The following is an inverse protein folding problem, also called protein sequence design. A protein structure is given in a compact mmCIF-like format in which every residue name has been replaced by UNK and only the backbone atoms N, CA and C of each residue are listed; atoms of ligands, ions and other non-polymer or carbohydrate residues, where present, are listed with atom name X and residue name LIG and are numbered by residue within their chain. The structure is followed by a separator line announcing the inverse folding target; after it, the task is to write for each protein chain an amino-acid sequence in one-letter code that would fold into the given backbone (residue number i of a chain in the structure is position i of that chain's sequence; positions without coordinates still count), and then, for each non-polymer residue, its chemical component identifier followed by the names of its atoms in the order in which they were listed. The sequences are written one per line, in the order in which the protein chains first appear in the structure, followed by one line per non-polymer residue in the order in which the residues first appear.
data_IF_193903726353
#
_entry.id   IF_193903726353
#
_cell.length_a   1.000
_cell.length_b   1.000
_cell.length_c   1.000
_cell.angle_alpha   90.00
_cell.angle_beta   90.00
_cell.angle_gamma   90.00
#
_symmetry.space_group_name_H-M   'P 1'
#
loop_
_entity.id
_entity.type
_entity.pdbx_description
1 polymer ?
#
# COMPACT_ATOMS: atom_id res chain seq x y z
N UNK A 1 4.01 6.68 -33.04
CA UNK A 1 3.74 5.37 -32.09
C UNK A 1 4.86 5.23 -31.27
N UNK A 2 5.18 6.36 -30.51
CA UNK A 2 6.05 5.92 -29.73
C UNK A 2 6.06 5.22 -28.17
N UNK A 3 6.82 4.59 -28.45
CA UNK A 3 6.62 3.56 -27.05
C UNK A 3 7.47 4.38 -26.27
N UNK A 4 6.54 4.48 -24.98
CA UNK A 4 7.25 5.18 -23.99
C UNK A 4 8.32 4.51 -23.26
N UNK A 5 9.00 4.68 -23.11
CA UNK A 5 10.81 4.29 -22.26
C UNK A 5 9.95 4.31 -21.37
N UNK A 6 9.87 2.76 -20.53
CA UNK A 6 9.66 3.30 -18.99
C UNK A 6 11.12 4.30 -18.58
N UNK A 7 10.50 4.85 -17.82
CA UNK A 7 11.62 6.42 -17.28
C UNK A 7 12.54 5.34 -16.53
N UNK A 8 13.66 5.29 -16.46
CA UNK A 8 14.94 4.73 -15.59
C UNK A 8 14.56 5.17 -14.75
N UNK A 9 14.53 4.59 -13.35
CA UNK A 9 14.76 4.95 -12.29
C UNK A 9 15.71 5.51 -11.56
N UNK A 10 15.73 6.75 -11.39
CA UNK A 10 16.99 7.56 -11.24
C UNK A 10 17.47 6.93 -10.14
N UNK A 11 18.78 6.86 -10.81
CA UNK A 11 19.72 6.16 -9.21
C UNK A 11 19.25 7.69 -8.32
N UNK A 12 19.11 7.12 -7.03
CA UNK A 12 19.20 7.47 -5.98
C UNK A 12 20.60 8.34 -5.45
N UNK A 13 20.49 9.48 -6.57
CA UNK A 13 21.76 10.48 -6.65
C UNK A 13 21.96 11.20 -5.58
N UNK A 14 21.49 10.74 -4.43
CA UNK A 14 21.90 11.37 -3.18
C UNK A 14 22.39 9.60 -2.78
N UNK A 15 24.15 9.79 -3.00
CA UNK A 15 25.23 8.71 -2.66
C UNK A 15 24.51 8.99 -0.84
N UNK A 16 23.71 7.89 -0.52
CA UNK A 16 23.51 7.09 0.83
C UNK A 16 24.79 7.07 1.03
N UNK A 17 25.20 7.66 1.98
CA UNK A 17 26.59 7.11 2.60
C UNK A 17 26.89 5.70 3.34
N UNK A 18 25.97 5.52 3.62
CA UNK A 18 26.24 3.98 4.13
C UNK A 18 26.28 3.14 2.86
N UNK A 19 25.96 3.45 1.47
CA UNK A 19 26.39 2.57 0.02
C UNK A 19 27.39 3.30 -0.26
N UNK A 20 28.15 3.72 -0.21
CA UNK A 20 29.50 4.42 -0.82
C UNK A 20 30.46 3.40 -0.18
N UNK A 21 30.63 2.02 -1.06
CA UNK A 21 31.62 1.26 -1.05
C UNK A 21 31.28 0.14 -2.35
N UNK A 22 32.03 -1.21 -1.85
CA UNK A 22 31.86 -2.81 -3.28
C UNK A 22 30.71 -2.98 -2.76
N UNK A 23 29.82 -3.11 -2.17
CA UNK A 23 28.76 -3.66 -1.52
C UNK A 23 27.29 -3.19 -1.85
N UNK A 24 26.72 -3.68 -2.33
CA UNK A 24 25.65 -3.93 -2.89
C UNK A 24 23.89 -4.31 -1.89
N UNK A 25 23.61 -3.41 -1.28
CA UNK A 25 22.69 -3.73 -0.77
C UNK A 25 21.67 -4.51 -0.73
N UNK A 26 21.45 -5.97 -0.36
CA UNK A 26 20.43 -7.48 -0.56
C UNK A 26 19.30 -7.69 0.53
N UNK A 27 18.31 -7.34 0.40
CA UNK A 27 16.94 -7.62 0.96
C UNK A 27 16.95 -8.77 1.49
N UNK A 28 17.13 -9.42 2.22
CA UNK A 28 16.29 -11.14 2.84
C UNK A 28 15.00 -11.21 3.07
N UNK A 29 14.17 -11.76 2.26
CA UNK A 29 13.15 -11.74 2.32
C UNK A 29 12.23 -13.08 3.01
N UNK A 30 11.26 -13.32 3.61
CA UNK A 30 10.77 -14.83 4.22
C UNK A 30 10.25 -15.33 2.48
N UNK A 31 10.41 -16.86 2.48
CA UNK A 31 10.06 -16.99 0.97
C UNK A 31 8.03 -17.21 1.39
N UNK A 32 7.40 -16.57 0.85
CA UNK A 32 5.63 -16.85 0.67
C UNK A 32 5.08 -17.93 -0.14
N UNK A 33 4.86 -18.75 0.31
CA UNK A 33 4.57 -20.11 -0.43
C UNK A 33 3.15 -19.80 -0.75
N UNK A 34 2.81 -19.39 -2.19
CA UNK A 34 1.72 -19.25 -2.57
C UNK A 34 1.94 -18.71 -4.50
N UNK A 35 1.03 -17.74 -4.87
CA UNK A 35 1.31 -17.70 -6.08
C UNK A 35 0.62 -16.04 -6.35
N UNK A 36 1.43 -15.29 -6.63
CA UNK A 36 0.55 -13.69 -7.14
C UNK A 36 -1.33 -13.67 -7.67
N UNK A 37 -1.62 -13.18 -7.33
CA UNK A 37 -3.36 -13.16 -7.77
C UNK A 37 -3.34 -12.95 -9.23
N UNK A 38 -2.49 -12.09 -9.82
CA UNK A 38 -2.12 -11.76 -10.88
C UNK A 38 -1.84 -13.00 -11.76
N UNK A 39 -0.98 -13.97 -11.52
CA UNK A 39 0.22 -14.79 -11.80
C UNK A 39 -1.24 -16.18 -12.20
N UNK A 40 -2.22 -16.56 -11.56
CA UNK A 40 -3.17 -16.97 -11.77
C UNK A 40 -4.15 -16.81 -13.17
N UNK A 41 -3.80 -15.77 -13.62
CA UNK A 41 -4.51 -14.83 -14.91
C UNK A 41 -3.61 -15.95 -16.08
N UNK A 42 -2.41 -16.44 -15.84
CA UNK A 42 -1.53 -16.63 -17.19
C UNK A 42 -1.62 -18.43 -17.24
N UNK A 43 -2.36 -19.11 -16.22
CA UNK A 43 -3.01 -20.46 -16.73
C UNK A 43 -3.32 -20.89 -18.14
N UNK A 44 -2.12 -21.81 -18.53
CA UNK A 44 -2.72 -21.84 -20.34
C UNK A 44 -4.14 -22.30 -20.63
N UNK A 45 -4.48 -22.95 -19.42
CA UNK A 45 -5.29 -24.05 -19.26
C UNK A 45 -6.94 -23.23 -19.33
N UNK A 46 -6.91 -21.65 -18.81
CA UNK A 46 -8.40 -21.14 -18.83
C UNK A 46 -7.63 -19.36 -18.22
N UNK A 47 -6.94 -18.95 -19.21
CA UNK A 47 -6.67 -17.66 -19.01
C UNK A 47 -7.89 -16.44 -18.95
N UNK A 48 -7.69 -15.90 -17.87
CA UNK A 48 -9.01 -14.28 -17.69
C UNK A 48 -10.14 -14.81 -16.80
N UNK A 49 -10.74 -16.24 -16.78
CA UNK A 49 -12.20 -16.24 -15.75
C UNK A 49 -11.43 -17.00 -14.09
N UNK A 50 -10.54 -17.28 -14.55
CA UNK A 50 -9.71 -17.52 -12.94
C UNK A 50 -9.24 -16.36 -12.71
N UNK A 51 -8.76 -15.39 -13.30
CA UNK A 51 -8.39 -14.23 -12.83
C UNK A 51 -9.50 -13.60 -12.33
N UNK A 52 -10.70 -13.34 -12.68
CA UNK A 52 -11.80 -12.44 -12.36
C UNK A 52 -12.23 -13.03 -11.23
N UNK A 53 -12.51 -14.67 -11.15
CA UNK A 53 -12.53 -14.97 -9.27
C UNK A 53 -11.88 -15.11 -8.33
N UNK A 54 -10.74 -15.23 -9.03
CA UNK A 54 -9.48 -14.31 -7.79
C UNK A 54 -9.63 -13.41 -7.43
N UNK A 55 -9.59 -12.52 -8.18
CA UNK A 55 -9.68 -10.86 -8.08
C UNK A 55 -10.54 -10.95 -7.06
N UNK A 56 -12.17 -11.02 -7.61
CA UNK A 56 -13.12 -11.17 -6.86
C UNK A 56 -13.13 -11.50 -5.36
N UNK A 57 -12.28 -12.70 -5.60
CA UNK A 57 -12.32 -13.55 -3.85
C UNK A 57 -11.85 -12.50 -3.23
N UNK A 58 -10.78 -11.97 -3.66
CA UNK A 58 -9.59 -11.19 -3.06
C UNK A 58 -10.48 -9.94 -2.45
N UNK A 59 -10.91 -9.57 -3.39
CA UNK A 59 -11.81 -7.95 -2.96
C UNK A 59 -12.75 -8.32 -2.07
N UNK A 60 -13.37 -9.62 -2.32
CA UNK A 60 -14.24 -9.82 -0.26
C UNK A 60 -12.90 -10.75 0.90
N UNK A 61 -12.32 -10.27 0.53
CA UNK A 61 -11.27 -11.28 1.55
C UNK A 61 -11.12 -10.05 2.70
N UNK A 62 -10.92 -9.91 4.10
CA UNK A 62 -10.39 -9.28 4.93
C UNK A 62 -9.00 -8.60 4.78
N UNK A 63 -8.22 -9.50 4.01
CA UNK A 63 -6.37 -9.12 4.23
C UNK A 63 -6.86 -7.64 2.74
N UNK A 64 -7.53 -7.92 1.84
CA UNK A 64 -7.48 -6.57 0.60
C UNK A 64 -8.35 -5.44 2.12
N UNK A 65 -8.90 -5.78 2.20
CA UNK A 65 -9.29 -4.03 2.86
C UNK A 65 -8.28 -3.42 4.38
N UNK A 66 -7.52 -4.53 4.95
CA UNK A 66 -5.93 -3.97 6.04
C UNK A 66 -5.49 -3.94 4.80
N UNK A 67 -5.03 -4.16 3.64
CA UNK A 67 -4.33 -3.97 2.66
C UNK A 67 -4.22 -2.86 1.79
N UNK A 68 -5.71 -2.72 1.84
CA UNK A 68 -6.24 -0.93 1.44
C UNK A 68 -6.17 0.31 2.07
N UNK A 69 -6.42 -0.18 3.31
CA UNK A 69 -6.30 0.89 4.53
C UNK A 69 -4.91 1.19 4.92
N UNK A 70 -4.09 -0.03 4.67
CA UNK A 70 -2.21 0.29 5.08
C UNK A 70 -2.13 1.12 3.64
N UNK A 71 -2.06 0.25 2.62
CA UNK A 71 -1.62 1.20 1.65
C UNK A 71 -2.04 2.79 1.44
N UNK A 72 -3.38 3.26 1.80
CA UNK A 72 -3.74 4.64 1.95
C UNK A 72 -3.37 5.29 3.09
N UNK A 73 -2.84 4.68 4.37
CA UNK A 73 -2.40 5.39 5.18
C UNK A 73 -0.89 5.67 4.82
N UNK A 74 0.02 4.56 4.24
CA UNK A 74 1.37 4.69 3.76
C UNK A 74 1.67 5.40 2.59
N UNK A 75 0.26 5.90 1.90
CA UNK A 75 0.24 6.60 0.85
C UNK A 75 0.99 5.75 -0.72
N UNK A 76 1.02 4.74 -0.24
CA UNK A 76 1.25 3.57 -1.70
C UNK A 76 0.33 3.40 -2.86
N UNK A 77 0.82 3.86 -3.76
CA UNK A 77 0.55 3.84 -5.22
C UNK A 77 0.39 3.07 -6.21
N UNK A 78 1.03 1.99 -5.89
CA UNK A 78 1.02 1.01 -6.93
C UNK A 78 0.54 -0.49 -6.43
N UNK A 79 -0.40 0.03 -5.43
CA UNK A 79 -1.45 -1.38 -5.63
C UNK A 79 -2.03 -1.96 -6.58
N UNK A 80 -1.22 -3.30 -6.60
CA UNK A 80 -2.16 -4.31 -8.07
C UNK A 80 -2.15 -5.45 -7.77
N UNK A 81 -2.81 -6.83 -8.39
CA UNK A 81 -2.58 -8.02 -8.19
C UNK A 81 -1.48 -8.58 -8.37
N UNK A 82 -1.07 -8.06 -9.10
CA UNK A 82 0.82 -8.75 -9.27
C UNK A 82 1.48 -8.85 -7.26
N UNK A 83 1.13 -7.37 -6.95
CA UNK A 83 1.65 -6.94 -5.65
C UNK A 83 1.09 -8.01 -4.43
N UNK A 84 -0.08 -9.02 -4.86
CA UNK A 84 -1.00 -9.80 -3.75
C UNK A 84 -0.66 -10.79 -3.74
N UNK A 85 0.02 -11.67 -3.30
CA UNK A 85 0.42 -13.19 -3.14
C UNK A 85 -1.25 -14.06 -2.35
N UNK A 86 -1.71 -15.20 -3.17
CA UNK A 86 -2.50 -16.04 -2.27
C UNK A 86 -1.77 -16.80 -1.83
N UNK A 87 -1.59 -17.11 -0.19
CA UNK A 87 -0.95 -18.22 -0.02
C UNK A 87 -1.21 -19.31 0.24
N UNK A 88 -0.62 -20.58 -0.13
CA UNK A 88 -1.04 -21.59 -0.05
C UNK A 88 -2.11 -22.41 0.96
N UNK A 89 -1.98 -21.91 2.38
CA UNK A 89 -2.84 -22.52 3.07
C UNK A 89 -4.22 -21.22 3.54
N UNK A 90 -3.82 -20.48 2.56
CA UNK A 90 -5.29 -19.94 2.43
C UNK A 90 -4.89 -18.20 3.27
N UNK A 91 -6.23 -17.16 2.90
CA UNK A 91 -5.00 -15.71 3.11
C UNK A 91 -4.91 -15.14 1.99
N UNK A 92 -3.72 -13.91 1.89
CA UNK A 92 -3.34 -13.62 1.31
C UNK A 92 -1.87 -12.32 1.69
N UNK A 93 -1.07 -12.11 1.00
CA UNK A 93 -0.03 -11.14 1.27
C UNK A 93 0.69 -9.68 0.47
N UNK A 94 0.77 -9.20 0.93
CA UNK A 94 1.41 -8.30 0.12
C UNK A 94 2.97 -8.18 0.20
N UNK A 95 3.25 -7.55 -1.06
CA UNK A 95 4.23 -7.54 -1.37
C UNK A 95 4.67 -6.16 -2.01
N UNK A 96 6.34 -5.95 -2.56
CA UNK A 96 6.32 -4.80 -3.38
C UNK A 96 6.08 -3.25 -3.18
N UNK A 97 6.14 -3.23 -1.86
CA UNK A 97 5.94 -1.39 -1.63
C UNK A 97 6.87 -0.66 -1.75
N UNK A 98 7.27 -0.66 -2.47
CA UNK A 98 8.05 0.22 -3.54
C UNK A 98 7.53 1.69 -3.86
N UNK A 99 6.43 2.05 -3.41
CA UNK A 99 5.97 3.34 -3.69
C UNK A 99 5.22 3.81 -2.49
N UNK A 100 5.78 3.55 -0.96
CA UNK A 100 5.28 3.75 -0.39
C UNK A 100 5.71 5.58 0.07
N UNK A 101 4.82 5.85 1.03
CA UNK A 101 5.23 7.40 0.87
C UNK A 101 5.72 8.29 -0.29
N UNK A 102 4.68 7.80 -1.35
CA UNK A 102 5.16 8.10 -2.81
C UNK A 102 5.18 9.80 -2.99
N UNK A 103 4.30 10.56 -2.02
CA UNK A 103 4.30 12.16 -2.45
C UNK A 103 5.91 12.87 -1.74
N UNK A 104 6.10 12.17 -1.06
CA UNK A 104 7.28 12.79 0.03
C UNK A 104 8.35 12.34 -0.72
N UNK A 105 8.13 11.07 -1.34
CA UNK A 105 9.89 10.35 -2.10
C UNK A 105 9.82 10.60 -3.02
N UNK A 106 9.04 10.80 -3.87
CA UNK A 106 9.13 10.30 -5.04
C UNK A 106 8.72 11.30 -6.27
N UNK A 107 9.95 12.24 -6.87
CA UNK A 107 10.03 13.56 -7.13
C UNK A 107 9.33 13.38 -8.91
N UNK A 108 7.85 13.63 -8.97
CA UNK A 108 7.75 14.29 -10.35
C UNK A 108 7.29 12.59 -11.09
N UNK A 109 6.85 12.08 -11.20
CA UNK A 109 6.40 10.79 -11.98
C UNK A 109 5.12 10.59 -12.59
N UNK A 110 4.75 10.29 -13.67
CA UNK A 110 3.94 9.88 -14.40
C UNK A 110 3.08 8.63 -13.79
N UNK A 111 2.90 9.23 -12.94
CA UNK A 111 2.28 7.69 -12.15
C UNK A 111 0.88 7.03 -12.20
N UNK A 112 0.31 5.97 -12.49
CA UNK A 112 -0.63 5.56 -12.50
C UNK A 112 -1.11 4.75 -11.26
N UNK A 113 -1.48 5.75 -10.36
CA UNK A 113 -1.93 4.74 -9.23
C UNK A 113 -3.17 4.08 -9.21
N UNK A 114 -2.96 2.90 -8.85
CA UNK A 114 -3.29 1.59 -8.39
C UNK A 114 -3.62 1.75 -7.07
N UNK A 115 -4.70 1.82 -6.69
CA UNK A 115 -4.99 1.25 -5.61
C UNK A 115 -6.26 0.22 -5.31
N UNK A 116 -6.59 -0.66 -4.11
CA UNK A 116 -7.34 -1.59 -3.95
C UNK A 116 -9.10 -1.19 -3.70
N UNK A 117 -8.93 0.44 -3.39
CA UNK A 117 -10.33 1.01 -3.52
C UNK A 117 -10.89 0.98 -4.92
N UNK A 118 -10.08 1.78 -6.24
CA UNK A 118 -10.26 1.55 -7.27
C UNK A 118 -10.79 0.24 -8.07
N UNK A 119 -9.70 -0.99 -7.39
CA UNK A 119 -10.39 -2.00 -7.55
C UNK A 119 -11.30 -2.88 -7.17
N UNK A 120 -12.06 -2.36 -6.04
CA UNK A 120 -13.26 -2.32 -5.48
C UNK A 120 -14.50 -1.75 -6.09
N UNK A 121 -14.36 -0.53 -6.32
CA UNK A 121 -15.35 0.06 -7.60
C UNK A 121 -15.40 -0.33 -8.37
N UNK A 122 -14.64 -1.22 -9.61
CA UNK A 122 -14.74 -1.91 -10.59
C UNK A 122 -15.38 -3.26 -10.27
N UNK A 123 -15.01 -3.77 -9.22
CA UNK A 123 -15.74 -5.29 -9.14
C UNK A 123 -16.26 -5.31 -8.19
N UNK A 124 -17.00 -4.65 -7.41
CA UNK A 124 -17.55 -5.32 -6.24
C UNK A 124 -19.38 -4.19 -7.34
N UNK A 125 -20.37 -4.97 -6.35
CA UNK A 125 -21.21 -3.78 -6.26
C UNK A 125 -21.02 -2.42 -5.03
N UNK A 126 -22.11 -1.69 -5.54
CA UNK A 126 -22.58 -0.43 -4.37
C UNK A 126 -22.14 -0.97 -2.92
N UNK A 127 -23.30 -1.94 -2.51
CA UNK A 127 -23.38 -2.25 -1.28
C UNK A 127 -21.87 -2.74 -1.02
N UNK A 128 -21.01 -3.72 -1.46
CA UNK A 128 -19.71 -4.62 -1.01
C UNK A 128 -19.03 -3.40 -1.12
N UNK A 129 -18.67 -2.32 -1.90
CA UNK A 129 -17.90 -1.52 -2.35
C UNK A 129 -18.14 -0.43 -0.65
N UNK A 130 -19.54 0.18 0.02
CA UNK A 130 -19.84 0.50 0.86
C UNK A 130 -18.91 -0.30 2.41
N UNK A 131 -19.20 -1.47 2.21
CA UNK A 131 -18.60 -2.51 2.97
C UNK A 131 -16.86 -2.72 3.70
N UNK A 132 -16.52 -2.56 2.02
CA UNK A 132 -14.90 -2.66 1.57
C UNK A 132 -14.89 -1.02 2.73
N UNK A 133 -15.40 -0.03 2.04
CA UNK A 133 -14.28 1.41 2.72
C UNK A 133 -14.89 1.23 4.33
N UNK A 134 -16.04 0.91 4.85
CA UNK A 134 -16.14 0.85 6.19
C UNK A 134 -15.36 0.05 6.85
N UNK A 135 -15.03 -1.13 6.30
CA UNK A 135 -13.86 -2.28 6.80
C UNK A 135 -12.67 -1.99 6.77
N UNK A 136 -12.39 -0.89 5.85
CA UNK A 136 -11.16 -0.20 5.58
C UNK A 136 -10.94 0.45 6.93
N UNK A 137 -11.95 1.53 7.52
CA UNK A 137 -11.70 2.40 8.49
C UNK A 137 -11.83 1.58 9.75
N UNK A 138 -12.51 0.59 9.87
CA UNK A 138 -12.24 -0.55 11.29
C UNK A 138 -11.08 -0.46 11.40
N UNK A 139 -10.27 -1.42 10.24
CA UNK A 139 -8.63 -1.73 9.99
C UNK A 139 -7.70 -0.46 10.59
N UNK A 140 -8.33 1.00 10.14
CA UNK A 140 -7.20 1.94 10.45
C UNK A 140 -7.04 2.44 11.65
N UNK A 141 -8.17 1.87 12.89
CA UNK A 141 -8.09 2.03 14.19
C UNK A 141 -6.86 1.42 15.20
N UNK A 142 -6.27 0.55 14.54
CA UNK A 142 -4.82 0.09 15.03
C UNK A 142 -3.57 0.86 14.29
N UNK A 143 -3.95 1.84 13.46
CA UNK A 143 -2.68 2.96 12.78
C UNK A 143 -1.74 3.10 14.15
N UNK A 144 -2.07 4.18 14.73
CA UNK A 144 -1.48 5.03 15.47
C UNK A 144 -0.54 4.13 16.54
N UNK A 145 -0.79 3.03 17.00
CA UNK A 145 -0.55 2.33 17.62
C UNK A 145 0.76 1.43 17.45
N UNK A 146 0.16 1.36 15.80
CA UNK A 146 1.38 0.84 14.75
C UNK A 146 2.43 1.26 14.63
N UNK A 147 2.32 2.58 14.24
CA UNK A 147 3.08 3.80 14.57
C UNK A 147 4.45 3.70 15.41
N UNK A 148 3.25 3.76 16.27
CA UNK A 148 3.85 3.81 17.82
C UNK A 148 5.05 2.79 17.91
N UNK A 149 4.91 1.59 17.64
CA UNK A 149 5.35 0.42 17.97
C UNK A 149 6.24 0.51 16.75
N UNK A 150 6.58 1.00 15.92
CA UNK A 150 7.21 0.66 14.42
C UNK A 150 8.43 2.13 14.06
N UNK A 151 7.87 3.39 15.40
CA UNK A 151 8.62 4.51 15.28
C UNK A 151 10.54 4.05 15.28
N UNK A 152 10.87 3.24 16.48
CA UNK A 152 12.44 3.43 16.48
C UNK A 152 13.20 2.71 14.82
N UNK A 153 12.31 1.74 15.08
CA UNK A 153 12.57 1.01 13.39
C UNK A 153 13.00 1.74 12.39
N UNK A 154 11.27 2.21 12.12
CA UNK A 154 11.46 3.54 10.97
C UNK A 154 12.52 4.56 10.93
N UNK A 155 12.38 5.50 12.18
CA UNK A 155 13.68 6.05 12.30
C UNK A 155 15.13 5.68 11.82
N UNK A 156 15.61 4.85 11.71
CA UNK A 156 16.74 3.90 11.77
C UNK A 156 16.80 3.63 10.46
N UNK A 157 15.75 3.27 9.80
CA UNK A 157 15.59 2.73 8.15
C UNK A 157 15.66 4.25 7.85
N UNK A 158 15.06 5.24 8.09
CA UNK A 158 15.22 6.40 7.29
C UNK A 158 16.80 7.04 7.38
N UNK A 159 17.20 6.97 8.61
CA UNK A 159 18.65 7.75 8.88
C UNK A 159 19.31 6.73 7.49
N UNK A 160 19.36 5.54 7.66
CA UNK A 160 20.20 4.35 7.18
C UNK A 160 19.77 5.20 5.14
N UNK A 161 18.51 5.06 4.72
CA UNK A 161 18.37 5.21 3.36
C UNK A 161 18.31 6.57 2.79
N UNK A 162 18.42 7.57 3.85
CA UNK A 162 18.00 9.10 3.53
C UNK A 162 18.90 9.72 4.57
N UNK A 163 20.33 9.29 4.32
CA UNK A 163 21.29 10.20 5.51
C UNK A 163 21.36 11.66 5.49
N UNK A 164 21.52 12.60 6.38
CA UNK A 164 21.67 13.87 6.10
C UNK A 164 20.19 14.57 5.93
N UNK A 165 18.98 13.50 5.82
CA UNK A 165 17.70 14.39 4.96
C UNK A 165 16.14 14.36 5.85
N UNK A 166 17.11 15.99 7.07
CA UNK A 166 16.35 15.57 8.06
C UNK A 166 14.84 16.65 7.93
N UNK A 167 14.81 17.09 6.85
CA UNK A 167 13.56 17.76 6.04
C UNK A 167 12.90 16.32 5.81
N UNK A 168 13.13 15.24 4.85
CA UNK A 168 12.52 14.36 4.18
C UNK A 168 12.22 13.32 5.40
N UNK A 169 12.66 13.06 6.37
CA UNK A 169 12.22 12.29 7.91
C UNK A 169 11.52 12.95 8.49
N UNK A 170 11.39 14.11 8.62
CA UNK A 170 10.20 14.90 9.55
C UNK A 170 9.15 14.37 8.68
N UNK A 171 9.17 15.09 7.42
CA UNK A 171 8.00 15.04 6.56
C UNK A 171 7.28 13.13 6.20
N UNK A 172 8.40 12.69 6.51
CA UNK A 172 7.75 11.04 6.08
C UNK A 172 6.82 10.79 7.58
N UNK A 173 7.61 10.84 8.66
CA UNK A 173 7.02 10.61 10.30
C UNK A 173 5.43 11.49 10.29
N UNK A 174 5.75 12.76 10.11
CA UNK A 174 4.31 14.12 10.16
C UNK A 174 3.24 13.36 9.13
N UNK A 175 3.77 12.74 7.82
CA UNK A 175 3.13 12.27 7.17
C UNK A 175 2.08 11.27 7.72
N UNK A 176 3.15 9.99 7.82
CA UNK A 176 2.40 8.72 8.87
C UNK A 176 1.29 8.79 10.16
N UNK A 177 1.83 10.06 10.64
CA UNK A 177 1.46 10.40 12.07
C UNK A 177 0.12 11.06 11.72
N UNK A 178 -0.13 12.15 10.89
CA UNK A 178 -1.30 12.52 10.18
C UNK A 178 -2.66 11.83 9.83
N UNK A 179 -2.21 10.74 9.50
CA UNK A 179 -2.84 9.50 8.68
C UNK A 179 -3.22 8.49 9.26
N UNK A 180 -2.62 8.40 10.41
CA UNK A 180 -2.89 7.81 11.70
C UNK A 180 -3.73 7.81 12.63
N UNK A 181 -4.17 9.38 12.17
CA UNK A 181 -5.72 10.09 13.26
C UNK A 181 -6.65 9.48 13.38
N UNK A 182 -7.22 9.11 14.59
CA UNK A 182 -8.48 8.05 14.74
C UNK A 182 -9.46 9.37 13.34
N UNK A 183 -10.11 8.52 12.78
CA UNK A 183 -11.13 9.08 11.54
C UNK A 183 -10.47 9.64 10.44
N UNK A 184 -9.71 10.00 10.66
CA UNK A 184 -8.51 10.24 9.38
C UNK A 184 -8.83 9.76 7.97
N UNK A 185 -9.05 7.99 8.12
CA UNK A 185 -9.09 7.48 6.59
C UNK A 185 -10.90 7.56 6.67
N UNK A 186 -11.75 7.77 7.46
CA UNK A 186 -12.95 7.11 7.20
C UNK A 186 -13.70 8.83 6.47
N UNK A 187 -13.03 9.82 6.76
CA UNK A 187 -12.53 11.39 6.46
C UNK A 187 -12.49 10.76 4.37
N UNK A 188 -11.41 10.59 4.57
CA UNK A 188 -10.79 10.25 3.20
C UNK A 188 -11.31 9.77 2.16
N UNK A 189 -11.98 8.75 2.71
CA UNK A 189 -13.45 7.44 1.98
C UNK A 189 -14.33 7.78 1.60
N UNK A 190 -14.67 9.37 2.61
CA UNK A 190 -16.38 10.11 2.70
C UNK A 190 -16.95 8.84 3.31
N UNK A 191 -16.32 7.86 4.31
CA UNK A 191 -17.79 7.07 4.94
C UNK A 191 -18.09 7.85 6.12
N UNK A 192 -17.78 8.59 6.84
CA UNK A 192 -18.18 9.52 7.81
C UNK A 192 -19.35 9.10 8.31
N UNK A 193 -19.42 8.65 9.91
CA UNK A 193 -20.51 7.44 10.38
C UNK A 193 -22.08 9.15 10.41
N UNK A 194 -22.53 8.25 10.09
CA UNK A 194 -24.05 8.94 10.59
C UNK A 194 -24.47 9.04 12.00
N UNK A 195 -23.60 8.69 12.90
CA UNK A 195 -23.81 8.72 14.56
C UNK A 195 -23.22 10.14 14.79
N UNK A 196 -22.97 11.02 14.24
CA UNK A 196 -22.50 12.24 15.07
C UNK A 196 -23.83 13.63 14.61
N UNK A 197 -24.90 13.22 14.42
CA UNK A 197 -26.49 13.64 14.48
C UNK A 197 -26.51 13.52 15.97
N UNK A 198 -26.04 13.55 16.51
CA UNK A 198 -26.62 13.13 18.01
C UNK A 198 -25.43 14.01 18.92
N UNK A 199 -25.99 15.02 19.93
CA UNK A 199 -26.08 16.06 20.80
C UNK A 199 -25.11 17.09 20.37
N UNK A 200 -25.62 17.95 19.97
CA UNK A 200 -25.37 19.71 20.28
C UNK A 200 -26.23 19.54 21.74
N UNK A 201 -25.99 20.48 22.74
CA UNK A 201 -25.85 20.55 24.43
C UNK A 201 -27.78 21.65 23.46
#
# INVERSE_FOLDING_TARGET
MNKARLAKSQPLTLECAAFQGDFIPAWCSEAIPGNSVLSHAKSPSRPGMQFITEHKTFMNSNDARKFAAFDQWTGLRDRNMGNVIRHKAGGYASIDHETMLHDILWVSSDFNHNCLVKHAEKTLDHKRVRAFKADMTRAAAGHAEALASAQAELNALLNLLLPGAAAEHSAAMNFLAARSQRGWLASELGVLDMATKGNTP
#
